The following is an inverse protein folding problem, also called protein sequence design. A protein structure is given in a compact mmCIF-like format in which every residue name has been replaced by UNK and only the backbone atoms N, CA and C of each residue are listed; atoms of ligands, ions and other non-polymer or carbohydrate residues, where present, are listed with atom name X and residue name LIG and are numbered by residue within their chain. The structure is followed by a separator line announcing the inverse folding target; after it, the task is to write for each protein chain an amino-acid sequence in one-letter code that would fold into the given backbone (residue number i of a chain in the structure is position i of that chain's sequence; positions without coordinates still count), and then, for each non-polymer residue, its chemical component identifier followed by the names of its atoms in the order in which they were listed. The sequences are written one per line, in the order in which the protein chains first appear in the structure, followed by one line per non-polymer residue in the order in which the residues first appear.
data_IF_292421873359
#
_entry.id   IF_292421873359
#
_cell.length_a   1.000
_cell.length_b   1.000
_cell.length_c   1.000
_cell.angle_alpha   90.00
_cell.angle_beta   90.00
_cell.angle_gamma   90.00
#
_symmetry.space_group_name_H-M   'P 1'
#
loop_
_entity.id
_entity.type
_entity.pdbx_description
1 polymer ?
#
# COMPACT_ATOMS: atom_id res chain seq x y z
N UNK A 1 17.17 1.98 5.18
CA UNK A 1 15.88 1.75 4.82
C UNK A 1 15.92 0.39 4.85
N UNK A 2 14.57 -0.75 5.68
CA UNK A 2 14.07 -1.98 6.25
C UNK A 2 13.25 -2.30 4.68
N UNK A 3 13.21 -3.92 4.53
CA UNK A 3 12.60 -4.19 3.10
C UNK A 3 11.77 -5.38 3.42
N UNK A 4 10.72 -6.05 3.18
CA UNK A 4 9.78 -7.26 3.06
C UNK A 4 10.28 -8.02 2.08
N UNK A 5 10.78 -9.31 2.14
CA UNK A 5 10.80 -10.05 0.82
C UNK A 5 9.24 -10.71 0.72
N UNK A 6 8.88 -10.57 -0.47
CA UNK A 6 7.55 -11.90 -0.88
C UNK A 6 7.54 -12.38 -2.58
N UNK A 7 7.65 -13.54 -2.08
CA UNK A 7 7.25 -13.98 -3.63
C UNK A 7 8.24 -13.82 -4.58
N UNK A 8 9.05 -13.79 -4.55
CA UNK A 8 10.29 -12.36 -5.29
C UNK A 8 10.39 -10.91 -5.58
N UNK A 9 9.13 -10.68 -4.65
CA UNK A 9 9.63 -8.89 -4.55
C UNK A 9 10.16 -8.68 -3.11
N UNK A 10 11.16 -7.60 -3.47
CA UNK A 10 11.70 -7.09 -2.31
C UNK A 10 10.97 -5.38 -1.77
N UNK A 11 10.29 -4.78 -0.98
CA UNK A 11 9.57 -4.19 -1.23
C UNK A 11 9.95 -3.07 0.31
N UNK A 12 10.25 -2.36 0.04
CA UNK A 12 10.53 -1.43 1.43
C UNK A 12 9.24 -1.33 2.41
N UNK A 13 9.95 -1.45 4.01
CA UNK A 13 8.65 -1.87 4.51
C UNK A 13 8.12 -0.57 5.28
N UNK A 14 8.29 0.58 4.22
CA UNK A 14 7.11 1.28 4.56
C UNK A 14 6.89 2.35 3.28
N UNK A 15 5.72 3.20 2.91
CA UNK A 15 5.56 3.82 1.59
C UNK A 15 5.10 5.06 2.07
N UNK A 16 4.58 6.24 0.91
CA UNK A 16 3.99 7.11 1.00
C UNK A 16 2.90 6.96 0.06
N UNK A 17 1.92 6.86 0.73
CA UNK A 17 0.60 6.87 -0.33
C UNK A 17 0.32 8.18 -0.54
N UNK A 18 -0.42 8.47 -2.03
CA UNK A 18 -0.52 9.64 -2.19
C UNK A 18 -2.43 9.72 -2.65
N UNK A 19 -3.17 9.08 -2.18
CA UNK A 19 -5.14 10.01 -2.24
C UNK A 19 -5.09 10.04 -1.88
N UNK A 20 -5.72 11.42 -2.11
CA UNK A 20 -6.35 12.93 -2.14
C UNK A 20 -5.11 14.11 -1.85
N UNK A 21 -4.05 13.68 -2.69
CA UNK A 21 -2.70 14.65 -2.61
C UNK A 21 -2.86 14.73 -4.33
N UNK A 22 -3.00 16.35 -4.63
CA UNK A 22 -2.96 16.80 -5.89
C UNK A 22 -2.22 17.75 -6.49
N UNK A 23 -1.92 17.85 -7.50
CA UNK A 23 -1.40 19.04 -8.10
C UNK A 23 0.13 19.53 -7.47
N UNK A 24 0.61 20.78 -7.66
CA UNK A 24 1.55 21.02 -6.94
C UNK A 24 1.55 20.40 -5.06
N UNK A 25 0.92 20.75 -4.48
CA UNK A 25 0.95 19.77 -3.17
C UNK A 25 1.30 18.21 -3.28
N UNK A 26 0.88 17.62 -4.25
CA UNK A 26 1.63 16.18 -4.92
C UNK A 26 2.89 16.08 -5.02
N UNK A 27 3.11 16.97 -5.97
CA UNK A 27 4.57 16.90 -6.86
C UNK A 27 5.71 17.04 -5.41
N UNK A 28 5.38 17.98 -4.67
CA UNK A 28 6.04 18.54 -3.54
C UNK A 28 6.36 17.58 -2.51
N UNK A 29 5.23 16.92 -2.18
CA UNK A 29 4.89 15.31 -1.10
C UNK A 29 6.21 14.46 -1.29
N UNK A 30 5.94 13.87 -2.88
CA UNK A 30 6.63 12.96 -3.32
C UNK A 30 7.95 12.92 -3.57
N UNK A 31 8.23 14.37 -3.66
CA UNK A 31 9.76 14.84 -3.83
C UNK A 31 10.38 15.13 -2.97
N UNK A 32 9.84 15.81 -1.60
CA UNK A 32 10.15 15.48 -0.08
C UNK A 32 11.12 14.57 0.33
N UNK A 33 9.35 13.35 -0.14
CA UNK A 33 9.73 11.72 0.39
C UNK A 33 10.73 11.62 -0.13
N UNK A 34 11.04 11.41 -1.04
CA UNK A 34 12.17 10.91 -1.48
C UNK A 34 13.30 11.52 -1.33
N UNK A 35 13.64 12.70 -0.97
CA UNK A 35 14.40 13.48 -0.11
C UNK A 35 15.09 13.19 0.89
N UNK A 36 13.79 12.94 2.13
CA UNK A 36 14.30 12.42 3.24
C UNK A 36 14.27 10.72 3.51
N UNK A 37 14.42 10.30 2.30
CA UNK A 37 14.63 8.57 2.61
C UNK A 37 13.40 7.64 1.88
N UNK A 38 12.46 7.87 1.44
CA UNK A 38 11.80 7.18 0.78
C UNK A 38 12.10 6.36 -0.23
N UNK A 39 11.43 5.05 -0.23
CA UNK A 39 11.53 4.72 -1.60
C UNK A 39 10.65 3.80 -2.01
N UNK A 40 9.53 3.94 -1.46
CA UNK A 40 7.97 3.23 -1.92
C UNK A 40 7.03 4.13 -1.98
N UNK A 41 6.71 4.55 -3.03
CA UNK A 41 5.28 5.38 -3.62
C UNK A 41 4.36 4.86 -3.93
N UNK A 42 3.35 4.90 -3.26
CA UNK A 42 1.99 4.09 -3.53
C UNK A 42 0.96 5.30 -4.13
N UNK A 43 0.35 5.23 -5.55
CA UNK A 43 -0.97 5.40 -6.39
C UNK A 43 -1.79 4.96 -6.92
N UNK A 44 -2.91 5.29 -7.73
CA UNK A 44 -3.70 4.29 -8.35
C UNK A 44 -4.02 5.72 -9.25
N UNK A 45 -4.94 5.20 -10.59
CA UNK A 45 -5.43 5.51 -11.77
C UNK A 45 -6.31 6.23 -11.33
N UNK A 46 -7.24 5.65 -10.24
CA UNK A 46 -8.58 6.04 -9.43
C UNK A 46 -8.70 7.61 -8.83
N UNK A 47 -7.14 8.00 -8.24
CA UNK A 47 -6.71 9.04 -7.73
C UNK A 47 -6.91 10.31 -8.94
N UNK A 48 -6.52 10.02 -9.70
CA UNK A 48 -6.54 11.46 -10.64
C UNK A 48 -5.35 12.11 -10.28
N UNK A 49 -4.07 11.95 -10.15
CA UNK A 49 -3.06 12.52 -9.46
C UNK A 49 -1.65 11.72 -10.02
N UNK A 50 -1.68 10.54 -11.18
CA UNK A 50 -0.59 10.57 -11.41
C UNK A 50 0.23 11.10 -12.08
N UNK A 51 0.00 12.03 -12.97
CA UNK A 51 0.77 13.25 -13.32
C UNK A 51 1.77 13.91 -12.29
N UNK A 52 0.65 14.08 -11.45
CA UNK A 52 1.54 14.75 -10.32
C UNK A 52 2.66 13.90 -9.31
N UNK A 53 2.13 12.95 -9.79
CA UNK A 53 3.39 11.81 -8.75
C UNK A 53 4.42 11.21 -9.61
N UNK A 54 3.91 11.30 -11.17
CA UNK A 54 5.22 10.95 -12.26
C UNK A 54 6.34 12.61 -11.98
N UNK A 55 5.39 13.81 -12.02
CA UNK A 55 6.35 14.86 -11.82
C UNK A 55 7.33 14.93 -10.58
N UNK A 56 6.24 14.85 -9.15
CA UNK A 56 7.34 14.33 -7.86
C UNK A 56 8.08 13.44 -7.95
N UNK A 57 7.80 12.21 -8.95
CA UNK A 57 9.00 11.06 -8.83
C UNK A 57 10.45 11.78 -9.65
N UNK A 58 10.11 12.12 -10.89
CA UNK A 58 11.25 13.04 -11.51
C UNK A 58 11.79 14.28 -10.90
N UNK A 59 11.54 14.80 -10.19
CA UNK A 59 11.97 15.92 -9.38
C UNK A 59 12.79 15.60 -8.06
N UNK A 60 12.00 14.47 -7.32
CA UNK A 60 13.07 13.95 -6.27
C UNK A 60 13.76 13.14 -6.37
N UNK A 61 13.76 12.57 -7.38
CA UNK A 61 14.77 11.54 -7.82
C UNK A 61 16.46 12.05 -8.61
N UNK A 62 16.09 13.53 -9.09
CA UNK A 62 17.48 14.42 -9.72
C UNK A 62 17.97 15.08 -7.98
N UNK A 63 16.52 15.49 -7.17
CA UNK A 63 16.63 16.06 -5.97
C UNK A 63 17.96 14.96 -5.37
N UNK A 64 17.90 14.12 -4.36
CA UNK A 64 17.99 12.83 -3.96
C UNK A 64 19.11 12.57 -4.51
N UNK A 65 19.41 12.54 -5.78
CA UNK A 65 20.71 11.69 -6.53
C UNK A 65 20.63 10.33 -7.04
N UNK A 66 19.25 9.85 -6.98
CA UNK A 66 18.46 8.58 -7.08
C UNK A 66 18.37 8.17 -8.47
N UNK A 67 18.28 6.22 -9.00
CA UNK A 67 18.03 6.02 -9.62
C UNK A 67 16.30 6.14 -10.25
N UNK A 68 15.58 5.69 -11.02
CA UNK A 68 14.35 5.25 -11.15
C UNK A 68 14.56 3.79 -10.43
N UNK A 69 15.08 3.04 -10.79
CA UNK A 69 15.24 1.35 -9.66
C UNK A 69 15.60 1.38 -8.44
N UNK A 70 16.21 2.75 -7.61
CA UNK A 70 16.21 2.79 -6.57
C UNK A 70 14.87 2.82 -5.88
N UNK A 71 13.84 3.68 -6.84
CA UNK A 71 12.31 3.39 -6.18
C UNK A 71 11.58 2.18 -6.23
N UNK A 72 10.23 2.05 -5.68
CA UNK A 72 9.38 0.81 -6.26
C UNK A 72 7.96 1.94 -6.04
N UNK A 73 7.89 1.91 -6.79
CA UNK A 73 6.31 2.61 -7.50
C UNK A 73 5.03 1.27 -7.79
N UNK A 74 4.39 2.22 -7.49
CA UNK A 74 2.53 1.14 -7.07
C UNK A 74 1.44 1.84 -7.87
N UNK A 75 1.19 1.55 -8.62
CA UNK A 75 -0.43 1.82 -9.28
C UNK A 75 -0.99 0.58 -9.46
N UNK A 76 -2.88 1.18 -9.57
CA UNK A 76 -3.47 0.53 -9.51
C UNK A 76 -4.80 -0.11 -10.45
N UNK A 77 -5.30 -0.78 -11.22
CA UNK A 77 -6.32 -0.67 -12.69
C UNK A 77 -7.60 -0.69 -11.41
N UNK A 78 -8.58 0.42 -11.64
CA UNK A 78 -9.80 0.67 -10.80
C UNK A 78 -10.88 -0.92 -11.20
N UNK A 79 -11.66 -0.99 -10.60
CA UNK A 79 -12.62 -2.23 -10.61
C UNK A 79 -13.55 -1.68 -11.89
N UNK A 80 -13.76 -0.56 -12.89
CA UNK A 80 -14.59 -0.62 -13.70
C UNK A 80 -13.72 -1.05 -14.99
N UNK A 81 -12.65 -1.18 -15.11
CA UNK A 81 -11.62 -1.14 -16.01
C UNK A 81 -10.71 -2.76 -16.27
N UNK A 82 -11.41 -3.44 -15.49
CA UNK A 82 -10.88 -5.11 -15.23
C UNK A 82 -10.78 -6.03 -16.34
N UNK A 83 -12.28 -5.40 -17.53
CA UNK A 83 -12.30 -6.58 -18.49
C UNK A 83 -11.00 -6.40 -19.25
N UNK A 84 -10.58 -7.49 -20.29
CA UNK A 84 -9.64 -7.37 -21.16
C UNK A 84 -9.60 -5.78 -22.78
N UNK A 85 -8.76 -5.28 -22.73
CA UNK A 85 -8.57 -4.37 -23.47
C UNK A 85 -8.64 -3.14 -22.55
N UNK A 86 -9.97 -3.08 -21.84
CA UNK A 86 -9.80 -1.82 -20.98
C UNK A 86 -8.79 -1.99 -19.62
N UNK A 87 -8.43 -3.17 -19.31
CA UNK A 87 -7.33 -3.12 -18.19
C UNK A 87 -5.88 -2.81 -18.79
N UNK A 88 -5.78 -3.05 -20.12
CA UNK A 88 -4.44 -3.01 -21.14
C UNK A 88 -4.06 -1.66 -21.02
N UNK A 89 -5.21 -1.09 -21.73
CA UNK A 89 -5.69 0.35 -21.93
C UNK A 89 -5.58 1.38 -20.23
N UNK A 90 -5.94 0.94 -19.55
CA UNK A 90 -5.63 1.78 -18.43
C UNK A 90 -4.22 1.86 -17.83
N UNK A 91 -3.87 0.80 -18.36
CA UNK A 91 -2.29 0.24 -17.76
C UNK A 91 -1.59 1.47 -18.23
N UNK A 92 -1.60 1.37 -19.63
CA UNK A 92 -0.84 1.97 -20.77
C UNK A 92 -0.60 3.48 -20.32
N UNK A 93 -2.38 4.29 -19.78
CA UNK A 93 -2.72 5.33 -19.96
C UNK A 93 -1.76 6.08 -18.32
N UNK A 94 -1.46 4.89 -17.55
CA UNK A 94 -1.29 5.44 -16.10
C UNK A 94 0.35 5.12 -16.92
N UNK A 95 0.98 4.40 -17.05
CA UNK A 95 2.40 4.54 -17.06
C UNK A 95 3.17 5.91 -18.40
N UNK A 96 2.11 6.57 -19.01
CA UNK A 96 1.91 7.74 -19.55
C UNK A 96 2.50 8.72 -18.69
N UNK A 97 1.10 8.87 -17.99
CA UNK A 97 0.63 9.71 -16.62
C UNK A 97 1.90 9.87 -15.76
N UNK A 98 2.53 8.75 -15.26
CA UNK A 98 3.72 8.62 -14.49
C UNK A 98 5.08 8.60 -14.99
N UNK A 99 4.66 9.11 -16.16
CA UNK A 99 6.21 9.10 -17.46
C UNK A 99 7.08 8.41 -17.13
N UNK A 100 6.92 6.89 -17.02
CA UNK A 100 7.55 5.39 -16.56
C UNK A 100 7.60 4.71 -17.90
N UNK A 101 8.58 4.04 -17.73
CA UNK A 101 8.71 3.03 -18.83
C UNK A 101 7.90 1.79 -18.11
N UNK A 102 7.99 1.33 -16.91
CA UNK A 102 7.55 0.63 -15.65
C UNK A 102 7.40 1.16 -14.32
N UNK A 103 6.39 -0.19 -13.99
CA UNK A 103 6.07 0.23 -12.30
C UNK A 103 6.59 -1.09 -11.81
N UNK A 104 7.15 -0.94 -10.42
CA UNK A 104 7.42 -1.72 -9.75
C UNK A 104 6.64 -2.90 -9.27
N UNK A 105 5.42 -2.39 -9.24
CA UNK A 105 4.32 -3.01 -8.66
C UNK A 105 2.55 -2.90 -9.22
N UNK A 106 2.46 -3.21 -10.10
CA UNK A 106 1.21 -3.14 -10.97
C UNK A 106 -0.62 -3.69 -9.88
N UNK A 107 -1.22 -3.12 -9.15
CA UNK A 107 -2.41 -4.08 -8.34
C UNK A 107 -3.93 -4.09 -9.12
N UNK A 108 -4.51 -5.48 -9.26
CA UNK A 108 -5.70 -5.05 -9.29
C UNK A 108 -6.82 -3.89 -7.48
N UNK A 109 -7.23 -3.35 -8.18
CA UNK A 109 -7.69 -2.18 -6.95
C UNK A 109 -8.60 -2.82 -5.95
N UNK A 110 -9.63 -3.20 -6.94
CA UNK A 110 -11.19 -3.96 -6.39
C UNK A 110 -11.23 -5.13 -7.30
N UNK A 111 -11.78 -5.87 -6.74
CA UNK A 111 -12.49 -6.92 -8.11
C UNK A 111 -13.96 -6.38 -8.47
N UNK A 112 -13.84 -6.63 -9.64
CA UNK A 112 -15.55 -6.23 -10.54
C UNK A 112 -15.89 -8.03 -10.43
N UNK A 113 -17.15 -7.98 -9.79
CA UNK A 113 -17.59 -9.14 -9.83
C UNK A 113 -18.83 -9.61 -11.29
N UNK A 114 -19.05 -8.57 -12.44
CA UNK A 114 -19.73 -8.74 -13.25
C UNK A 114 -18.31 -8.87 -14.43
N UNK A 115 -16.49 -8.97 -14.11
CA UNK A 115 -16.14 -9.39 -14.63
C UNK A 115 -15.48 -10.85 -14.33
N UNK A 116 -15.11 -11.94 -14.97
CA UNK A 116 -14.36 -13.16 -14.45
C UNK A 116 -13.16 -12.57 -13.92
N UNK A 117 -13.15 -13.17 -12.84
CA UNK A 117 -11.46 -12.94 -11.90
C UNK A 117 -10.87 -13.57 -13.04
N UNK A 118 -10.90 -14.96 -13.41
CA UNK A 118 -9.54 -15.33 -14.77
C UNK A 118 -9.41 -14.54 -15.88
N UNK A 119 -9.81 -13.23 -15.93
CA UNK A 119 -9.74 -12.46 -17.17
C UNK A 119 -8.95 -11.62 -16.57
N UNK A 120 -9.51 -10.66 -15.14
CA UNK A 120 -8.60 -9.58 -14.88
C UNK A 120 -7.30 -10.26 -14.53
N UNK A 121 -7.18 -11.70 -13.66
CA UNK A 121 -5.96 -11.89 -13.21
C UNK A 121 -5.17 -12.08 -14.34
N UNK A 122 -5.28 -12.93 -15.56
CA UNK A 122 -4.57 -13.27 -16.99
C UNK A 122 -4.18 -11.68 -17.43
N UNK A 123 -4.89 -10.61 -17.66
CA UNK A 123 -4.31 -9.25 -18.15
C UNK A 123 -3.52 -9.06 -16.99
N UNK A 124 -3.19 -8.72 -15.80
CA UNK A 124 -2.40 -8.51 -14.62
C UNK A 124 -1.53 -9.12 -15.04
N UNK A 125 -1.01 -10.51 -15.13
CA UNK A 125 0.00 -10.91 -15.31
C UNK A 125 0.49 -10.88 -17.22
N UNK A 126 -0.03 -10.60 -18.14
CA UNK A 126 0.01 -10.19 -19.34
C UNK A 126 0.89 -8.95 -19.08
N UNK A 127 0.44 -7.99 -17.97
CA UNK A 127 1.08 -6.90 -17.74
C UNK A 127 2.53 -6.84 -17.56
N UNK A 128 2.96 -8.20 -17.01
CA UNK A 128 4.33 -8.15 -16.16
C UNK A 128 5.24 -9.20 -17.51
N UNK A 129 4.54 -10.05 -18.03
CA UNK A 129 4.79 -10.41 -19.28
C UNK A 129 5.48 -9.37 -20.28
N UNK A 130 4.55 -8.44 -20.56
CA UNK A 130 4.89 -6.95 -21.30
C UNK A 130 6.62 -6.45 -20.71
N UNK A 131 6.67 -5.88 -20.00
CA UNK A 131 7.54 -5.50 -18.84
C UNK A 131 6.90 -4.11 -18.71
N UNK A 132 5.50 -3.72 -18.30
CA UNK A 132 4.57 -2.86 -18.23
C UNK A 132 5.25 -2.58 -16.73
N UNK A 133 5.31 -4.16 -15.96
CA UNK A 133 5.29 -4.14 -14.25
C UNK A 133 5.90 -5.36 -13.93
N UNK A 134 7.23 -5.19 -12.54
CA UNK A 134 8.00 -6.24 -12.25
C UNK A 134 6.99 -6.94 -11.08
N UNK A 135 6.37 -6.82 -11.03
CA UNK A 135 5.83 -7.83 -9.73
C UNK A 135 3.83 -7.33 -10.08
N UNK A 136 3.41 -8.12 -9.49
CA UNK A 136 1.88 -8.14 -9.74
C UNK A 136 1.31 -8.47 -8.41
N UNK A 137 -0.33 -7.89 -7.81
CA UNK A 137 -0.65 -8.37 -6.83
C UNK A 137 -1.88 -8.04 -7.09
N UNK A 138 -2.82 -8.09 -5.49
CA UNK A 138 -4.22 -7.46 -5.72
C UNK A 138 -4.29 -6.35 -4.56
N UNK A 139 -5.57 -5.71 -4.00
CA UNK A 139 -6.10 -4.85 -3.61
C UNK A 139 -7.30 -5.53 -2.96
N UNK A 140 -7.92 -5.76 -1.45
CA UNK A 140 -9.06 -5.98 -1.14
C UNK A 140 -9.56 -6.73 -1.50
N UNK A 141 -9.23 -7.80 -1.61
CA UNK A 141 -8.85 -9.43 -1.70
C UNK A 141 -9.65 -9.86 -0.31
N UNK A 142 -10.79 -10.61 -0.22
CA UNK A 142 -11.02 -11.70 0.58
C UNK A 142 -10.51 -12.50 0.36
N UNK A 143 -10.41 -13.23 1.67
CA UNK A 143 -9.18 -15.06 2.32
C UNK A 143 -9.69 -15.70 0.70
N UNK A 144 -11.04 -15.85 0.33
CA UNK A 144 -11.92 -16.84 -0.44
C UNK A 144 -10.84 -16.38 -2.25
N UNK A 145 -11.36 -14.81 -2.17
CA UNK A 145 -10.96 -14.47 -3.34
C UNK A 145 -9.72 -14.24 -3.48
N UNK A 146 -8.88 -14.57 -2.70
CA UNK A 146 -7.35 -14.76 -3.09
C UNK A 146 -6.96 -15.77 -3.13
N UNK A 147 -7.71 -17.01 -2.24
CA UNK A 147 -7.35 -18.70 -3.15
C UNK A 147 -7.51 -18.45 -3.93
N UNK A 148 -8.26 -18.12 -4.59
CA UNK A 148 -9.13 -18.12 -6.25
C UNK A 148 -7.95 -17.62 -6.99
N UNK A 149 -7.69 -16.19 -6.72
CA UNK A 149 -6.50 -15.22 -7.44
C UNK A 149 -5.27 -15.90 -7.43
N UNK A 150 -5.08 -16.73 -6.71
CA UNK A 150 -3.62 -17.61 -6.28
C UNK A 150 -3.33 -18.77 -7.04
N UNK A 151 -4.84 -19.55 -7.61
CA UNK A 151 -4.52 -20.85 -9.04
C UNK A 151 -4.69 -20.46 -9.72
N UNK A 152 -5.79 -19.07 -10.17
CA UNK A 152 -5.34 -18.33 -11.86
C UNK A 152 -4.01 -17.96 -12.01
N UNK A 153 -3.75 -17.45 -11.14
CA UNK A 153 -2.51 -16.55 -11.28
C UNK A 153 -1.23 -17.28 -12.59
N UNK A 154 -0.92 -16.89 -13.15
CA UNK A 154 0.66 -17.74 -14.18
C UNK A 154 1.55 -16.61 -13.51
N UNK A 155 1.31 -15.67 -12.62
CA UNK A 155 2.58 -15.16 -12.01
C UNK A 155 2.57 -14.93 -10.68
N UNK A 156 3.47 -15.48 -9.91
CA UNK A 156 3.03 -15.32 -8.02
C UNK A 156 2.62 -13.42 -7.95
N UNK A 157 1.15 -13.55 -7.40
CA UNK A 157 1.15 -12.74 -6.82
C UNK A 157 1.52 -11.87 -5.52
N UNK A 158 2.48 -10.87 -5.31
CA UNK A 158 3.50 -10.62 -4.35
C UNK A 158 3.13 -10.12 -2.92
N UNK A 159 1.19 -9.29 -3.34
CA UNK A 159 0.80 -8.34 -2.00
C UNK A 159 -0.86 -8.34 -2.02
N UNK A 160 -1.10 -8.28 -1.16
CA UNK A 160 -2.49 -7.86 -1.08
C UNK A 160 -2.74 -6.69 -0.18
N UNK A 161 -3.31 -5.50 -0.99
CA UNK A 161 -3.15 -3.98 -0.27
C UNK A 161 -4.44 -4.14 0.54
N UNK A 162 -4.57 -4.26 1.79
CA UNK A 162 -5.50 -4.07 2.25
C UNK A 162 -5.80 -3.04 3.46
N UNK A 163 -6.84 -2.60 3.90
CA UNK A 163 -7.00 -1.39 5.29
C UNK A 163 -6.35 -2.46 6.30
N UNK A 164 -5.40 -1.71 6.79
CA UNK A 164 -4.75 -2.55 8.46
C UNK A 164 -4.46 -1.31 8.86
N UNK A 165 -5.19 -1.54 10.33
CA UNK A 165 -4.46 -0.41 11.43
C UNK A 165 -4.78 -0.85 13.02
N UNK A 166 -4.62 -0.77 14.06
CA UNK A 166 -5.04 -0.92 15.47
C UNK A 166 -6.42 -1.33 15.39
N UNK A 167 -7.47 -1.03 15.09
CA UNK A 167 -8.89 -0.88 15.46
C UNK A 167 -9.52 -1.95 14.40
N UNK A 168 -8.91 -2.71 13.82
CA UNK A 168 -9.35 -3.45 12.61
C UNK A 168 -8.87 -4.80 12.81
N UNK A 169 -9.99 -5.87 13.30
CA UNK A 169 -9.62 -7.19 12.67
C UNK A 169 -9.07 -7.60 11.41
N UNK A 170 -7.90 -7.87 10.86
CA UNK A 170 -7.77 -8.68 9.42
C UNK A 170 -6.63 -9.84 10.07
N UNK A 171 -6.94 -10.78 10.76
CA UNK A 171 -6.38 -11.88 11.12
C UNK A 171 -6.76 -12.65 10.37
N UNK A 172 -8.19 -12.73 10.08
CA UNK A 172 -7.98 -14.11 8.38
C UNK A 172 -7.32 -13.98 7.33
N UNK A 173 -7.15 -12.28 6.72
CA UNK A 173 -6.64 -11.81 5.48
C UNK A 173 -4.99 -11.78 5.61
N UNK A 174 -4.67 -11.24 7.04
CA UNK A 174 -3.35 -11.76 7.33
C UNK A 174 -2.79 -12.93 7.31
N UNK A 175 -3.44 -13.64 7.67
CA UNK A 175 -2.83 -15.49 7.90
C UNK A 175 -2.71 -15.97 6.31
N UNK A 176 -4.19 -15.82 5.55
CA UNK A 176 -4.30 -15.71 3.89
C UNK A 176 -3.27 -15.76 3.25
N UNK A 177 -2.59 -14.12 3.56
CA UNK A 177 -1.45 -13.45 2.84
C UNK A 177 -0.37 -14.55 3.35
N UNK A 178 0.18 -14.97 4.39
CA UNK A 178 0.96 -15.38 4.60
C UNK A 178 1.21 -17.07 4.63
N UNK A 179 0.09 -17.42 4.21
CA UNK A 179 0.08 -19.12 3.79
C UNK A 179 0.10 -18.90 2.23
N UNK A 180 0.58 -18.14 1.37
CA UNK A 180 0.68 -17.72 0.26
C UNK A 180 2.00 -17.39 -0.73
N UNK A 181 2.67 -16.63 0.83
CA UNK A 181 4.42 -16.24 0.67
C UNK A 181 4.22 -14.65 0.20
N UNK A 182 2.66 -14.40 0.54
CA UNK A 182 2.57 -12.78 0.03
C UNK A 182 2.70 -11.69 1.02
N UNK A 183 3.46 -10.56 0.90
CA UNK A 183 2.91 -9.58 1.75
C UNK A 183 1.84 -8.85 2.04
N UNK A 184 1.69 -7.81 3.03
CA UNK A 184 0.35 -7.27 3.27
C UNK A 184 0.89 -5.75 3.21
N UNK A 185 0.46 -4.86 2.27
CA UNK A 185 0.55 -3.62 2.14
C UNK A 185 -0.54 -2.44 3.27
N UNK A 186 -0.30 -1.86 3.80
CA UNK A 186 -1.48 -1.55 4.60
C UNK A 186 -2.27 0.20 4.59
N UNK A 187 -3.40 0.24 4.01
CA UNK A 187 -3.35 1.80 3.77
C UNK A 187 -4.78 1.82 5.01
N UNK A 188 -4.75 3.40 4.86
CA UNK A 188 -4.93 3.84 6.00
C UNK A 188 -4.93 3.58 7.61
N UNK A 189 -3.01 3.59 7.91
CA UNK A 189 -2.55 3.09 8.57
C UNK A 189 -2.73 3.16 10.07
N UNK A 190 -3.70 4.94 9.78
CA UNK A 190 -3.64 5.67 11.03
C UNK A 190 -5.09 5.82 10.91
N UNK A 191 -6.11 4.98 10.78
CA UNK A 191 -7.17 4.50 10.57
C UNK A 191 -8.14 6.12 10.56
N UNK A 192 -7.86 7.22 9.38
CA UNK A 192 -8.12 7.76 8.96
C UNK A 192 -8.34 9.50 10.31
N UNK A 193 -7.37 9.46 11.23
CA UNK A 193 -7.03 10.54 12.43
C UNK A 193 -7.89 9.85 12.98
N UNK A 194 -8.38 8.91 13.49
CA UNK A 194 -8.64 8.20 14.57
C UNK A 194 -7.80 7.71 15.58
N UNK A 195 -6.78 7.54 15.23
CA UNK A 195 -5.36 7.23 16.10
C UNK A 195 -4.86 8.26 17.00
N UNK A 196 -4.57 9.53 16.46
CA UNK A 196 -4.58 10.71 17.19
C UNK A 196 -4.62 10.57 19.32
N UNK A 197 -6.19 10.68 18.85
CA UNK A 197 -6.86 11.24 19.96
C UNK A 197 -7.18 10.02 20.88
N UNK A 198 -6.18 8.57 20.56
CA UNK A 198 -6.72 7.44 21.50
C UNK A 198 -5.58 7.10 22.76
N UNK A 199 -6.88 7.13 24.37
CA UNK A 199 -5.50 7.20 25.52
C UNK A 199 -4.46 6.12 25.44
N UNK A 200 -4.76 4.71 24.97
CA UNK A 200 -3.33 3.76 25.51
C UNK A 200 -2.65 4.07 24.23
N UNK A 201 -3.01 4.62 22.96
CA UNK A 201 -1.59 4.80 22.13
C UNK A 201 -0.89 5.68 22.40
N UNK A 202 -1.80 7.36 22.63
CA UNK A 202 -0.75 8.58 23.52
C UNK A 202 -0.17 7.89 24.92
N UNK A 203 -0.24 6.98 25.74
CA UNK A 203 0.17 6.30 26.91
C UNK A 203 1.46 5.99 26.19
N UNK A 204 1.19 5.09 25.42
CA UNK A 204 2.74 3.89 24.72
C UNK A 204 3.43 4.89 24.04
N UNK A 205 3.03 5.87 23.25
CA UNK A 205 3.67 7.18 22.72
C UNK A 205 4.71 7.96 23.05
N UNK A 206 4.02 8.29 24.96
CA UNK A 206 4.93 8.99 25.59
C UNK A 206 6.07 8.49 26.43
N UNK A 207 6.00 7.21 26.47
CA UNK A 207 7.01 6.23 27.09
C UNK A 207 7.84 5.86 25.96
N UNK A 208 7.97 6.01 24.93
CA UNK A 208 9.04 5.95 23.67
C UNK A 208 9.39 7.62 23.10
N UNK A 209 8.50 8.73 23.43
CA UNK A 209 9.05 10.16 23.20
C UNK A 209 8.12 10.35 21.73
N UNK A 210 7.60 9.03 21.31
CA UNK A 210 6.69 9.07 19.67
C UNK A 210 5.01 9.42 20.14
N UNK A 211 4.61 9.81 18.88
CA UNK A 211 3.60 10.18 18.57
C UNK A 211 2.45 8.57 18.49
N UNK A 212 1.53 8.73 19.13
CA UNK A 212 0.53 7.95 18.66
C UNK A 212 0.57 7.10 17.01
N UNK A 213 0.58 8.43 16.55
CA UNK A 213 0.68 7.73 14.90
C UNK A 213 1.91 6.65 14.55
N UNK A 214 3.47 7.37 15.34
CA UNK A 214 4.32 6.98 15.27
C UNK A 214 3.98 4.85 15.64
N UNK A 215 3.62 5.46 16.89
CA UNK A 215 3.45 3.68 17.49
C UNK A 215 2.53 2.85 16.99
N UNK A 216 1.43 3.92 16.34
CA UNK A 216 0.47 2.51 15.20
C UNK A 216 1.36 2.42 14.25
N UNK A 217 2.02 2.68 13.40
CA UNK A 217 2.88 2.63 11.77
C UNK A 217 3.79 1.38 12.81
N UNK A 218 4.60 1.77 13.78
CA UNK A 218 5.29 0.35 14.50
C UNK A 218 4.77 -0.69 14.85
N UNK A 219 3.48 -0.50 15.31
CA UNK A 219 2.95 -1.90 15.51
C UNK A 219 2.29 -2.44 14.16
N UNK A 220 2.33 -2.42 13.25
CA UNK A 220 2.41 -2.89 11.93
C UNK A 220 3.44 -3.45 11.73
N UNK A 221 4.20 -2.21 11.42
CA UNK A 221 5.98 -2.83 10.89
C UNK A 221 6.19 -3.95 11.71
N UNK A 222 6.38 -4.10 12.84
CA UNK A 222 6.71 -5.36 13.46
C UNK A 222 5.99 -6.64 13.63
N UNK A 223 4.46 -6.47 12.64
CA UNK A 223 3.90 -7.89 12.33
C UNK A 223 4.35 -8.11 10.85
N UNK A 224 5.51 -7.11 10.30
CA UNK A 224 6.11 -7.33 8.68
C UNK A 224 5.05 -6.87 7.94
N UNK A 225 4.00 -6.07 8.17
CA UNK A 225 3.09 -5.22 7.47
C UNK A 225 3.65 -3.55 6.84
N UNK A 226 3.45 -3.87 5.80
CA UNK A 226 4.36 -2.60 5.14
C UNK A 226 3.16 -1.22 5.28
N UNK A 227 2.99 -0.10 5.87
CA UNK A 227 2.21 0.51 6.33
C UNK A 227 2.09 2.09 4.86
N UNK A 228 1.36 2.39 3.85
CA UNK A 228 1.53 3.59 3.23
C UNK A 228 0.69 4.85 3.59
N UNK A 229 1.02 4.83 4.56
CA UNK A 229 0.50 6.42 5.63
C UNK A 229 0.37 7.85 4.60
N UNK A 230 -0.41 8.59 4.38
CA UNK A 230 -0.57 10.05 3.62
C UNK A 230 -0.03 10.95 4.30
N UNK A 231 1.31 11.94 4.07
CA UNK A 231 1.33 13.17 4.22
C UNK A 231 1.68 14.07 3.24
N UNK A 232 1.55 15.02 3.27
CA UNK A 232 2.06 16.49 2.46
C UNK A 232 2.85 17.34 3.45
N UNK A 233 2.91 17.05 4.87
CA UNK A 233 3.90 17.57 5.43
C UNK A 233 5.08 16.84 6.01
N UNK A 234 6.32 17.94 5.87
CA UNK A 234 7.31 17.04 5.59
C UNK A 234 7.90 16.98 6.76
N UNK A 235 7.42 17.57 8.39
CA UNK A 235 7.67 16.79 9.36
C UNK A 235 7.35 15.58 10.01
N UNK A 236 5.77 15.00 9.31
CA UNK A 236 4.80 13.90 9.57
C UNK A 236 6.02 12.51 8.76
N UNK A 237 5.96 13.60 7.32
CA UNK A 237 6.89 12.25 6.19
C UNK A 237 8.26 11.91 7.21
N UNK A 238 9.08 12.55 7.60
CA UNK A 238 10.03 12.53 8.74
C UNK A 238 9.52 11.17 9.90
N UNK A 239 8.95 11.85 10.88
CA UNK A 239 8.16 11.30 11.50
C UNK A 239 7.86 9.97 11.54
N UNK A 240 7.11 9.28 10.40
CA UNK A 240 6.74 8.61 9.83
C UNK A 240 8.09 7.19 9.21
N UNK A 241 8.79 7.95 8.81
CA UNK A 241 10.29 7.03 8.20
C UNK A 241 11.06 7.10 9.76
N UNK A 242 10.81 7.22 10.90
CA UNK A 242 11.66 7.61 11.98
C UNK A 242 10.77 6.13 13.24
N UNK A 243 9.70 5.80 12.61
CA UNK A 243 9.22 4.16 13.03
C UNK A 243 10.33 3.08 13.54
N UNK A 244 11.08 3.24 12.64
CA UNK A 244 12.42 2.26 12.56
C UNK A 244 13.45 2.87 13.61
N UNK A 245 13.28 3.61 14.70
CA UNK A 245 14.22 4.04 15.75
C UNK A 245 14.05 3.13 16.93
N UNK A 246 12.74 3.16 17.15
CA UNK A 246 12.13 2.18 18.38
C UNK A 246 11.60 1.01 18.09
N UNK A 247 11.44 0.17 19.16
CA UNK A 247 10.85 -1.21 19.09
C UNK A 247 9.21 -1.12 20.74
N UNK A 248 8.19 -1.11 20.09
CA UNK A 248 7.65 -1.67 21.02
C UNK A 248 7.85 -3.29 21.84
N UNK A 249 7.66 -3.33 23.05
CA UNK A 249 7.45 -4.26 23.66
C UNK A 249 6.64 -5.51 23.60
N UNK A 250 6.42 -6.44 23.57
CA UNK A 250 5.17 -7.47 23.61
C UNK A 250 4.22 -7.36 24.27
N UNK A 251 4.37 -6.99 25.30
CA UNK A 251 3.40 -6.17 26.11
C UNK A 251 2.33 -5.22 25.65
N UNK A 252 3.14 -4.51 25.14
CA UNK A 252 2.98 -3.04 24.25
C UNK A 252 2.06 -3.78 23.25
N UNK A 253 2.68 -4.79 21.97
CA UNK A 253 2.17 -5.55 21.08
C UNK A 253 0.81 -5.90 21.40
N UNK A 254 0.56 -6.86 22.45
CA UNK A 254 -0.73 -7.49 23.21
C UNK A 254 -1.76 -6.32 23.35
N UNK A 255 -1.52 -5.35 24.41
CA UNK A 255 -1.97 -4.05 24.72
C UNK A 255 -2.07 -3.31 23.19
N UNK A 256 -1.92 -3.66 22.02
CA UNK A 256 -2.51 -2.09 21.19
C UNK A 256 -3.45 -3.23 20.57
N UNK A 257 -2.90 -4.62 20.47
CA UNK A 257 -3.66 -5.89 20.12
C UNK A 257 -4.98 -6.35 20.37
N UNK A 258 -5.62 -5.75 21.94
CA UNK A 258 -6.72 -4.99 21.95
C UNK A 258 -7.96 -4.42 21.78
N UNK A 259 -7.22 -3.72 20.79
CA UNK A 259 -8.07 -2.69 20.39
C UNK A 259 -8.88 -3.40 18.86
N UNK A 260 -8.48 -4.54 18.74
CA UNK A 260 -8.83 -4.85 17.19
C UNK A 260 -10.30 -5.21 17.23
N UNK A 261 -11.15 -4.83 16.61
CA UNK A 261 -13.03 -4.82 16.59
C UNK A 261 -13.08 -5.35 15.12
N UNK A 262 -14.24 -6.25 15.06
CA UNK A 262 -14.60 -6.81 13.35
C UNK A 262 -15.37 -5.78 12.58
N UNK A 263 -15.49 -4.66 13.43
CA UNK A 263 -16.84 -3.58 12.34
C UNK A 263 -15.55 -2.53 12.52
N UNK A 264 -14.40 -2.40 12.95
CA UNK A 264 -13.39 -0.95 12.88
C UNK A 264 -12.95 -0.65 11.93
N UNK A 265 -13.40 -1.03 9.92
CA UNK A 265 -13.31 -0.50 9.03
C UNK A 265 -13.68 0.94 8.80
N UNK A 266 -12.89 1.55 8.04
CA UNK A 266 -13.02 3.02 7.97
C UNK A 266 -13.29 3.15 6.35
N UNK A 267 -12.59 2.33 5.50
CA UNK A 267 -13.03 2.03 4.27
C UNK A 267 -14.17 0.99 3.41
N UNK A 268 -15.29 1.25 2.96
CA UNK A 268 -16.17 0.19 2.93
C UNK A 268 -17.38 1.08 1.42
N UNK A 269 -16.52 1.50 0.24
CA UNK A 269 -17.68 1.73 -0.20
C UNK A 269 -18.81 0.59 -1.13
N UNK A 270 -19.75 1.18 -1.89
CA UNK A 270 -20.84 -0.15 -2.13
C UNK A 270 -20.40 -0.91 -2.67
N UNK A 271 -18.89 -1.18 -3.73
CA UNK A 271 -18.82 -1.98 -4.85
C UNK A 271 -17.79 -3.18 -3.97
N UNK A 272 -17.60 -2.66 -2.66
CA UNK A 272 -16.85 -3.40 -1.31
C UNK A 272 -16.99 -5.18 -1.23
N UNK A 273 -16.38 -6.02 -1.51
CA UNK A 273 -16.82 -7.13 -0.99
C UNK A 273 -17.22 -7.19 0.12
N UNK A 274 -18.29 -8.76 0.28
CA UNK A 274 -18.54 -9.06 1.45
C UNK A 274 -17.33 -9.58 2.41
N UNK A 275 -16.71 -8.45 3.71
CA UNK A 275 -15.70 -9.37 4.21
C UNK A 275 -15.81 -10.27 4.77
N UNK A 276 -14.40 -10.84 5.43
CA UNK A 276 -14.27 -12.29 6.08
C UNK A 276 -14.55 -11.41 7.91
N UNK A 277 -15.45 -12.26 7.82
CA UNK A 277 -15.66 -11.90 9.33
C UNK A 277 -15.47 -12.60 10.63
#
# INVERSE_FOLDING_TARGET
MHYIDANGARIPAIGLGTMTLKDAVCIEAVSTALQLGYRHIDTAERYGNEAAVGEGLHKGLRAAGLKREDVFVVTKVYWDKLAPGDFETSVAESLQKLKLPWVDLLLIHWNNPKVPLADSIASLCAAKVKGQTKHVGVANFTTSMLAEAVKLAAEPLVTNQVEVHPFLDQSKVLAACRKHGMSVIAYCPIARGKIPGHELLQRIGQAHGRSPAQVALRYLVQQGIIPIPRSANPEHLAANLAVFDFALSEVEMVEIGTLKKPDGRVVNPPHAPKWDS
#
